data_IF_495014993554
#
_entry.id   IF_495014993554
#
_cell.length_a   1.000
_cell.length_b   1.000
_cell.length_c   1.000
_cell.angle_alpha   90.00
_cell.angle_beta   90.00
_cell.angle_gamma   90.00
#
_symmetry.space_group_name_H-M   'P 1'
#
loop_
_entity.id
_entity.type
_entity.pdbx_description
1 polymer ?
#
# COMPACT_ATOMS: atom_id res chain seq x y z
N UNK A 1 34.88 32.24 -23.74
CA UNK A 1 35.12 31.28 -23.97
C UNK A 1 33.98 30.27 -23.48
N UNK A 2 32.73 30.36 -23.74
CA UNK A 2 31.78 29.56 -22.41
C UNK A 2 31.28 28.00 -22.94
N UNK A 3 31.98 27.07 -22.27
CA UNK A 3 31.84 25.53 -22.73
C UNK A 3 30.18 25.32 -21.84
N UNK A 4 29.38 25.55 -22.96
CA UNK A 4 27.88 24.73 -22.98
C UNK A 4 27.87 23.21 -22.68
N UNK A 5 27.77 23.15 -21.33
CA UNK A 5 27.37 21.59 -20.90
C UNK A 5 26.16 21.25 -21.01
N UNK A 6 26.26 20.07 -22.50
CA UNK A 6 24.99 19.26 -23.03
C UNK A 6 24.08 18.83 -22.00
N UNK A 7 22.97 19.37 -21.96
CA UNK A 7 22.03 18.63 -20.98
C UNK A 7 21.90 17.44 -21.52
N UNK A 8 22.02 16.17 -20.44
CA UNK A 8 21.98 14.79 -20.45
C UNK A 8 20.60 14.77 -21.04
N UNK A 9 20.37 13.94 -21.58
CA UNK A 9 18.67 13.06 -22.17
C UNK A 9 18.20 12.83 -20.50
N UNK A 10 19.40 11.99 -20.16
CA UNK A 10 18.32 11.46 -18.85
C UNK A 10 18.40 12.79 -18.02
N UNK A 11 17.04 12.94 -17.47
CA UNK A 11 16.37 13.43 -16.12
C UNK A 11 16.90 12.73 -14.98
N UNK A 12 16.87 13.86 -13.94
CA UNK A 12 17.64 13.20 -12.83
C UNK A 12 16.58 11.40 -12.56
N UNK A 13 17.78 10.99 -11.75
CA UNK A 13 17.19 9.56 -11.67
C UNK A 13 16.73 9.82 -10.81
N UNK A 14 15.16 8.60 -10.49
CA UNK A 14 14.66 8.29 -9.44
C UNK A 14 15.16 8.43 -7.82
N UNK A 15 14.95 9.00 -7.48
CA UNK A 15 15.71 8.50 -5.26
C UNK A 15 14.95 7.36 -5.07
N UNK A 16 15.59 6.17 -5.01
CA UNK A 16 15.28 5.26 -4.33
C UNK A 16 15.47 5.77 -2.82
N UNK A 17 14.10 5.90 -2.07
CA UNK A 17 14.34 6.75 -0.46
C UNK A 17 14.44 5.22 0.26
N UNK A 18 14.97 4.81 1.65
CA UNK A 18 14.94 3.80 1.97
C UNK A 18 14.38 4.45 3.55
N UNK A 19 13.82 4.00 4.24
CA UNK A 19 13.42 4.13 5.45
C UNK A 19 13.54 3.31 6.95
N UNK A 20 14.35 3.75 7.44
CA UNK A 20 14.88 2.81 8.77
C UNK A 20 13.44 2.54 9.73
N UNK A 21 13.41 1.60 10.25
CA UNK A 21 12.01 1.84 11.29
C UNK A 21 12.51 0.81 12.74
N UNK A 22 12.14 1.34 13.82
CA UNK A 22 12.54 0.26 15.15
C UNK A 22 11.11 0.14 15.77
N UNK A 23 10.87 -1.37 15.66
CA UNK A 23 9.63 -1.68 15.97
C UNK A 23 10.34 -3.02 17.29
N UNK A 24 9.55 -2.42 18.62
CA UNK A 24 9.12 -3.71 19.40
C UNK A 24 8.73 -4.97 19.11
N UNK A 25 8.80 -6.20 19.67
CA UNK A 25 8.74 -7.80 19.29
C UNK A 25 8.48 -8.00 20.42
N UNK A 26 7.90 -9.42 20.66
CA UNK A 26 7.29 -9.99 21.79
C UNK A 26 8.35 -11.14 21.40
N UNK A 27 9.23 -11.89 22.76
CA UNK A 27 10.35 -12.91 22.38
C UNK A 27 9.43 -13.80 21.52
N UNK A 28 8.26 -14.43 21.89
CA UNK A 28 7.97 -15.28 21.26
C UNK A 28 7.73 -15.34 19.40
N UNK A 29 7.48 -14.03 19.08
CA UNK A 29 7.27 -13.21 17.75
C UNK A 29 8.91 -13.69 17.07
N UNK A 30 9.65 -13.09 18.09
CA UNK A 30 10.73 -12.93 17.56
C UNK A 30 11.56 -14.38 17.53
N UNK A 31 11.19 -15.46 18.14
CA UNK A 31 11.47 -17.50 17.78
C UNK A 31 10.96 -17.57 17.15
N UNK A 32 9.57 -17.05 16.57
CA UNK A 32 8.94 -17.93 15.12
C UNK A 32 9.75 -17.16 14.00
N UNK A 33 10.09 -15.71 13.93
CA UNK A 33 10.73 -15.42 13.21
C UNK A 33 11.97 -15.80 12.13
N UNK A 34 13.41 -16.07 14.00
CA UNK A 34 14.20 -17.03 13.45
C UNK A 34 14.11 -18.01 13.17
N UNK A 35 13.13 -19.25 13.40
CA UNK A 35 12.67 -20.45 12.69
C UNK A 35 12.28 -20.42 11.57
N UNK A 36 11.78 -19.04 11.49
CA UNK A 36 11.28 -19.02 9.96
C UNK A 36 12.35 -19.04 9.10
N UNK A 37 13.35 -18.22 9.19
CA UNK A 37 14.54 -17.94 8.61
C UNK A 37 15.25 -19.23 8.37
N UNK A 38 15.35 -19.68 9.39
CA UNK A 38 16.50 -21.39 9.50
C UNK A 38 15.68 -22.26 8.59
N UNK A 39 14.03 -22.51 8.55
CA UNK A 39 13.36 -23.07 7.15
C UNK A 39 13.61 -22.73 5.99
N UNK A 40 13.40 -21.58 5.95
CA UNK A 40 13.59 -20.96 4.08
C UNK A 40 14.90 -20.97 4.09
N UNK A 41 15.98 -21.06 4.58
CA UNK A 41 17.39 -21.29 4.71
C UNK A 41 17.46 -23.04 3.76
N UNK A 42 16.81 -23.99 5.28
CA UNK A 42 16.86 -25.26 4.47
C UNK A 42 15.96 -25.45 3.29
N UNK A 43 15.12 -24.46 2.74
CA UNK A 43 14.24 -24.96 1.00
C UNK A 43 15.23 -24.51 0.41
N UNK A 44 15.59 -23.29 0.41
CA UNK A 44 16.18 -22.37 -0.44
C UNK A 44 18.05 -22.54 -0.51
N UNK A 45 18.48 -23.29 -0.15
CA UNK A 45 20.35 -23.54 0.29
C UNK A 45 20.67 -22.17 0.73
N UNK A 46 20.46 -21.02 1.14
CA UNK A 46 21.36 -19.49 1.00
C UNK A 46 20.34 -19.21 2.46
N UNK A 47 21.14 -19.32 3.57
CA UNK A 47 21.11 -18.25 4.82
C UNK A 47 20.63 -16.71 4.93
N UNK A 48 19.14 -16.85 5.55
CA UNK A 48 18.58 -15.61 5.47
C UNK A 48 18.36 -15.26 6.83
N UNK A 49 18.61 -13.77 6.86
CA UNK A 49 18.39 -13.60 8.40
C UNK A 49 16.63 -12.62 8.66
N UNK A 50 15.91 -13.35 9.62
CA UNK A 50 14.25 -12.87 9.99
C UNK A 50 14.46 -11.26 9.59
N UNK A 51 15.47 -10.17 9.72
CA UNK A 51 15.19 -8.91 9.61
C UNK A 51 15.28 -8.50 8.02
N UNK A 52 15.86 -9.45 7.30
CA UNK A 52 15.58 -9.19 5.76
C UNK A 52 14.64 -10.08 5.21
N UNK A 53 13.71 -10.70 5.82
CA UNK A 53 12.58 -11.08 5.38
C UNK A 53 11.68 -10.39 5.77
N UNK A 54 11.71 -9.76 6.76
CA UNK A 54 10.56 -8.68 7.56
C UNK A 54 10.04 -8.29 6.34
N UNK A 55 10.48 -6.93 5.96
CA UNK A 55 10.02 -6.13 4.80
C UNK A 55 9.44 -6.92 3.70
N UNK A 56 9.70 -7.92 3.35
CA UNK A 56 8.98 -8.69 1.92
C UNK A 56 7.88 -9.57 2.59
N UNK A 57 7.77 -10.00 3.99
CA UNK A 57 6.84 -10.16 4.39
C UNK A 57 5.58 -9.24 4.49
N UNK A 58 6.16 -8.10 5.20
CA UNK A 58 4.96 -6.94 5.60
C UNK A 58 4.64 -5.80 4.10
N UNK A 59 5.25 -6.42 3.46
CA UNK A 59 4.65 -5.87 1.65
C UNK A 59 3.52 -6.96 1.25
N UNK A 60 4.10 -8.22 1.39
CA UNK A 60 3.53 -9.03 0.66
C UNK A 60 1.79 -9.01 1.74
N UNK A 61 1.74 -8.70 2.79
CA UNK A 61 0.76 -8.66 3.77
C UNK A 61 -0.12 -7.43 3.21
N UNK A 62 0.14 -6.51 3.41
CA UNK A 62 -0.20 -5.00 2.64
C UNK A 62 -1.31 -5.42 1.71
N UNK A 63 0.28 -6.04 0.54
CA UNK A 63 -0.54 -6.64 -1.17
C UNK A 63 -1.36 -6.82 -1.53
N UNK A 64 -1.75 -8.02 -0.16
CA UNK A 64 -2.93 -8.99 -0.20
C UNK A 64 -4.36 -8.85 1.01
N UNK A 65 -3.85 -7.56 1.56
CA UNK A 65 -5.27 -7.69 2.61
C UNK A 65 -6.06 -6.68 1.64
N UNK A 66 -7.13 -7.80 1.05
CA UNK A 66 -8.17 -7.25 0.57
C UNK A 66 -9.18 -6.15 1.22
N UNK A 67 -9.21 -5.80 2.03
CA UNK A 67 -10.02 -5.32 3.16
C UNK A 67 -9.57 -3.75 3.44
N UNK A 68 -8.12 -3.63 3.68
CA UNK A 68 -7.32 -2.71 3.26
C UNK A 68 -7.21 -1.79 2.15
N UNK A 69 -7.35 -2.60 1.17
CA UNK A 69 -6.98 -2.10 -0.08
C UNK A 69 -8.35 -1.53 -0.56
N UNK A 70 -9.52 -1.89 -0.04
CA UNK A 70 -10.81 -1.59 -0.83
C UNK A 70 -11.04 -0.02 -0.28
N UNK A 71 -10.61 0.37 1.12
CA UNK A 71 -10.45 1.84 1.79
C UNK A 71 -9.70 2.66 1.02
N UNK A 72 -8.48 2.09 0.50
CA UNK A 72 -7.44 2.86 -0.03
C UNK A 72 -7.94 3.40 -1.27
N UNK A 73 -8.66 2.54 -2.51
CA UNK A 73 -9.30 2.42 -3.34
C UNK A 73 -9.94 3.46 -3.89
N UNK A 74 -10.77 3.28 -2.35
CA UNK A 74 -11.91 4.72 -2.03
C UNK A 74 -11.28 5.85 -1.64
N UNK A 75 -10.12 6.23 -2.88
CA UNK A 75 -10.06 7.95 -2.70
C UNK A 75 -11.43 8.70 -2.17
N UNK A 76 -11.08 9.91 -1.79
CA UNK A 76 -12.56 10.50 -0.94
C UNK A 76 -13.31 10.94 -2.65
N UNK A 77 -12.76 10.98 -3.23
CA UNK A 77 -13.40 11.33 -4.90
C UNK A 77 -14.48 10.26 -5.29
N UNK A 78 -13.94 8.95 -4.44
CA UNK A 78 -15.25 7.67 -4.93
C UNK A 78 -15.93 7.48 -3.81
N UNK A 79 -15.94 7.99 -2.57
CA UNK A 79 -17.10 8.33 -1.50
C UNK A 79 -18.20 9.84 -1.93
N UNK A 80 -17.19 10.39 -2.33
CA UNK A 80 -17.78 11.88 -3.06
C UNK A 80 -18.94 11.57 -4.52
N UNK A 81 -19.05 10.51 -5.16
CA UNK A 81 -19.29 10.19 -6.31
C UNK A 81 -20.72 9.12 -5.59
N UNK A 82 -20.42 8.28 -4.83
CA UNK A 82 -21.31 7.43 -4.52
C UNK A 82 -22.79 7.84 -3.39
N UNK A 83 -22.26 8.93 -2.89
CA UNK A 83 -23.78 10.13 -2.48
C UNK A 83 -24.25 10.70 -3.36
N UNK A 84 -23.24 11.17 -4.40
CA UNK A 84 -24.12 11.71 -5.47
C UNK A 84 -24.84 10.89 -6.17
N UNK A 85 -24.55 9.42 -6.34
CA UNK A 85 -25.79 8.72 -7.13
C UNK A 85 -26.70 7.93 -6.06
N UNK A 86 -26.71 8.18 -4.85
CA UNK A 86 -27.86 7.49 -4.21
C UNK A 86 -29.09 8.85 -4.16
N UNK A 87 -28.05 10.30 -4.15
CA UNK A 87 -29.23 11.04 -3.89
C UNK A 87 -30.46 11.22 -4.88
N UNK A 88 -31.12 10.64 -5.82
CA UNK A 88 -32.13 10.73 -6.77
C UNK A 88 -33.57 10.13 -6.81
N UNK A 89 -33.41 9.25 -5.56
CA UNK A 89 -34.86 8.33 -5.34
C UNK A 89 -36.00 9.07 -4.34
N UNK A 90 -36.79 9.47 -4.79
CA UNK A 90 -37.80 10.63 -3.99
C UNK A 90 -38.55 11.86 -4.56
N UNK A 91 -38.00 12.62 -5.61
CA UNK A 91 -39.37 13.01 -6.06
C UNK A 91 -40.70 12.57 -6.24
N UNK A 92 -41.55 12.63 -5.27
CA UNK A 92 -42.68 12.44 -4.95
C UNK A 92 -43.66 14.06 -5.47
N UNK A 93 -44.04 13.55 -6.75
CA UNK A 93 -44.87 14.79 -7.27
C UNK A 93 -45.97 14.41 -6.97
N UNK A 94 -46.40 15.68 -5.96
CA UNK A 94 -47.80 16.74 -5.22
C UNK A 94 -48.45 17.27 -6.57
N UNK A 95 -48.60 16.62 -7.79
CA UNK A 95 -49.81 17.28 -8.00
C UNK A 95 -50.99 17.20 -7.56
N UNK A 96 -51.11 18.42 -7.26
CA UNK A 96 -53.15 18.44 -6.51
C UNK A 96 -53.62 19.10 -7.36
N UNK A 97 -55.24 18.30 -7.29
CA UNK A 97 -55.99 19.15 -7.24
C UNK A 97 -56.88 19.55 -9.21
N UNK A 98 -58.25 19.45 -9.65
CA UNK A 98 -59.07 19.96 -9.00
C UNK A 98 -60.83 18.81 -8.81
N UNK A 99 -61.46 19.66 -7.53
CA UNK A 99 -62.87 19.37 -7.63
C UNK A 99 -63.63 17.33 -7.91
#
# INVERSE_FOLDING_TARGET
MSTSVSKLRLGPLPKTETVKLTIVLTTALKADLERYAALHAQAYGEPVDAVTLIPHMLESFIMRDRGFKKQHAAGPDALTRRRAANGSTGAIRVDALPE
#
